data_IF_993567652202
#
_entry.id   IF_993567652202
#
_cell.length_a   1.000
_cell.length_b   1.000
_cell.length_c   1.000
_cell.angle_alpha   90.00
_cell.angle_beta   90.00
_cell.angle_gamma   90.00
#
_symmetry.space_group_name_H-M   'P 1'
#
loop_
_entity.id
_entity.type
_entity.pdbx_description
1 polymer ?
#
# COMPACT_ATOMS: atom_id res chain seq x y z
N UNK A 1 6.42 -15.28 -12.91
CA UNK A 1 6.90 -15.08 -11.37
C UNK A 1 8.13 -15.20 -11.49
N UNK A 2 8.96 -14.37 -10.67
CA UNK A 2 10.10 -14.04 -10.74
C UNK A 2 10.76 -14.94 -9.91
N UNK A 3 12.36 -15.46 -9.89
CA UNK A 3 12.91 -16.20 -9.10
C UNK A 3 13.60 -15.66 -7.96
N UNK A 4 13.72 -14.44 -8.04
CA UNK A 4 14.48 -13.64 -6.98
C UNK A 4 13.96 -12.20 -7.33
N UNK A 5 14.54 -10.77 -6.61
CA UNK A 5 14.34 -9.77 -6.77
C UNK A 5 15.24 -8.99 -8.17
N UNK A 6 16.14 -9.65 -8.35
CA UNK A 6 17.39 -9.24 -9.34
C UNK A 6 16.57 -9.42 -10.58
N UNK A 7 16.26 -10.57 -11.00
CA UNK A 7 14.95 -10.70 -12.31
C UNK A 7 14.24 -9.50 -12.04
N UNK A 8 13.25 -9.56 -10.88
CA UNK A 8 11.98 -8.44 -11.06
C UNK A 8 12.78 -6.76 -11.68
N UNK A 9 14.02 -6.54 -10.95
CA UNK A 9 14.64 -5.24 -11.60
C UNK A 9 15.25 -5.20 -12.99
N UNK A 10 15.60 -6.40 -13.03
CA UNK A 10 15.90 -6.26 -14.59
C UNK A 10 14.96 -6.37 -15.73
N UNK A 11 13.71 -6.98 -15.09
CA UNK A 11 12.51 -6.63 -16.25
C UNK A 11 11.82 -5.38 -15.97
N UNK A 12 12.15 -5.05 -14.87
CA UNK A 12 11.50 -3.27 -14.53
C UNK A 12 12.44 -2.39 -15.46
N UNK A 13 13.47 -2.49 -15.51
CA UNK A 13 14.48 -1.89 -16.16
C UNK A 13 14.13 -2.23 -17.61
N UNK A 14 13.98 -3.11 -17.99
CA UNK A 14 13.82 -3.39 -19.91
C UNK A 14 12.70 -2.60 -20.04
N UNK A 15 11.52 -2.93 -18.88
CA UNK A 15 10.33 -2.02 -19.31
C UNK A 15 10.10 -0.68 -19.29
N UNK A 16 11.69 0.30 -18.55
CA UNK A 16 11.51 1.55 -19.14
C UNK A 16 12.48 2.15 -20.06
N UNK A 17 12.96 0.68 -20.64
CA UNK A 17 13.81 0.82 -21.92
C UNK A 17 12.81 1.25 -22.85
N UNK A 18 11.68 0.93 -22.93
CA UNK A 18 10.69 1.15 -24.61
C UNK A 18 10.68 2.68 -24.77
N UNK A 19 10.45 2.84 -25.98
CA UNK A 19 10.97 3.71 -26.94
C UNK A 19 10.15 4.82 -26.35
N UNK A 20 8.47 4.94 -25.95
CA UNK A 20 7.97 6.11 -25.33
C UNK A 20 9.13 6.78 -24.01
N UNK A 21 10.21 5.97 -23.18
CA UNK A 21 10.51 6.56 -22.18
C UNK A 21 11.61 6.93 -23.09
N UNK A 22 12.40 6.79 -24.10
CA UNK A 22 13.56 7.22 -24.45
C UNK A 22 13.89 8.51 -24.16
N UNK A 23 13.73 9.92 -24.13
CA UNK A 23 13.72 10.99 -24.18
C UNK A 23 14.33 11.11 -22.37
N UNK A 24 13.72 10.55 -21.61
CA UNK A 24 13.61 10.45 -19.65
C UNK A 24 15.70 10.31 -19.98
N UNK A 25 16.02 9.52 -20.85
CA UNK A 25 17.64 8.66 -20.61
C UNK A 25 18.16 10.42 -21.45
N UNK A 26 17.81 11.30 -21.98
CA UNK A 26 18.40 12.51 -22.21
C UNK A 26 18.75 13.56 -20.96
N UNK A 27 17.72 13.39 -19.77
CA UNK A 27 17.81 13.67 -19.03
C UNK A 27 19.09 13.49 -18.03
N UNK A 28 19.53 14.10 -16.86
CA UNK A 28 20.34 14.08 -16.21
C UNK A 28 20.17 13.22 -15.02
N UNK A 29 20.95 12.07 -14.61
CA UNK A 29 20.67 10.47 -13.87
C UNK A 29 19.87 11.64 -12.29
N UNK A 30 20.68 12.46 -11.85
CA UNK A 30 20.25 12.82 -10.87
C UNK A 30 18.93 13.93 -11.08
N UNK A 31 18.44 14.48 -11.92
CA UNK A 31 17.55 15.34 -12.01
C UNK A 31 16.19 14.32 -12.32
N UNK A 32 15.94 13.78 -10.68
CA UNK A 32 14.74 13.61 -9.94
C UNK A 32 13.47 13.88 -10.73
N UNK A 33 13.41 15.75 -10.44
CA UNK A 33 12.19 16.29 -10.89
C UNK A 33 11.70 15.91 -12.69
N UNK A 34 12.44 15.93 -13.22
CA UNK A 34 12.50 16.00 -14.69
C UNK A 34 11.93 14.63 -15.05
N UNK A 35 13.14 14.02 -14.23
CA UNK A 35 11.83 12.05 -14.16
C UNK A 35 11.12 11.56 -13.96
N UNK A 36 10.57 12.54 -12.81
CA UNK A 36 9.08 12.56 -12.35
C UNK A 36 7.92 13.30 -13.26
N UNK A 37 8.41 13.77 -13.83
CA UNK A 37 7.49 15.09 -15.20
C UNK A 37 7.72 14.36 -16.19
N UNK A 38 8.73 13.87 -17.12
CA UNK A 38 8.68 12.98 -18.25
C UNK A 38 7.86 11.33 -17.85
N UNK A 39 8.43 10.81 -16.75
CA UNK A 39 7.41 9.57 -16.71
C UNK A 39 5.93 9.42 -16.61
N UNK A 40 5.27 10.82 -16.27
CA UNK A 40 3.95 11.07 -16.54
C UNK A 40 3.43 11.22 -17.79
N UNK A 41 4.01 12.28 -18.17
CA UNK A 41 4.45 12.67 -19.72
C UNK A 41 4.01 11.19 -21.19
N UNK A 42 4.88 10.94 -20.59
CA UNK A 42 5.46 9.47 -21.35
C UNK A 42 4.44 8.35 -21.22
N UNK A 43 3.48 9.01 -19.97
CA UNK A 43 2.40 7.79 -19.88
C UNK A 43 1.99 6.78 -18.60
N UNK A 44 3.31 6.91 -17.92
CA UNK A 44 3.71 5.63 -17.01
C UNK A 44 2.71 5.60 -15.69
N UNK A 45 2.45 6.85 -15.61
CA UNK A 45 1.08 7.76 -14.43
C UNK A 45 0.06 8.19 -15.14
N UNK A 46 -1.41 7.97 -14.39
CA UNK A 46 -2.29 8.80 -15.59
C UNK A 46 -2.82 9.90 -14.48
N UNK A 47 -2.18 9.45 -13.23
CA UNK A 47 -2.36 10.60 -12.29
C UNK A 47 -1.43 12.25 -12.27
N UNK A 48 -2.51 13.35 -12.49
CA UNK A 48 -1.67 14.64 -12.57
C UNK A 48 -0.49 14.89 -11.66
N UNK A 49 -1.21 14.34 -10.16
CA UNK A 49 -0.18 14.54 -9.40
C UNK A 49 0.79 13.58 -9.32
N UNK A 50 1.21 12.75 -9.83
CA UNK A 50 2.25 11.44 -9.97
C UNK A 50 3.59 12.45 -10.20
N UNK A 51 3.77 13.63 -10.61
CA UNK A 51 4.94 14.22 -10.64
C UNK A 51 5.38 14.40 -9.24
N UNK A 52 4.52 15.29 -8.32
CA UNK A 52 4.44 15.73 -6.94
C UNK A 52 4.85 14.85 -6.25
N UNK A 53 4.04 13.99 -6.31
CA UNK A 53 3.91 12.78 -5.24
C UNK A 53 5.46 12.12 -5.34
N UNK A 54 5.93 11.82 -5.86
CA UNK A 54 7.21 11.33 -6.71
C UNK A 54 8.34 12.15 -5.70
N UNK A 55 8.53 13.43 -6.40
CA UNK A 55 9.39 14.47 -5.43
C UNK A 55 9.34 14.90 -4.59
N UNK A 56 7.64 15.12 -3.75
CA UNK A 56 7.69 14.69 -2.70
C UNK A 56 7.94 13.65 -1.47
N UNK A 57 7.98 12.38 -2.38
CA UNK A 57 8.61 11.20 -1.63
C UNK A 57 10.03 11.13 -1.47
N UNK A 58 10.90 11.43 -2.83
CA UNK A 58 12.50 11.76 -2.92
C UNK A 58 12.86 12.55 -1.82
N UNK A 59 11.81 14.29 -1.80
CA UNK A 59 12.71 15.20 -0.83
C UNK A 59 12.29 15.08 0.68
N UNK A 60 11.01 14.14 0.87
CA UNK A 60 11.10 13.82 2.45
C UNK A 60 11.95 12.74 3.15
N UNK A 61 12.42 11.79 1.81
CA UNK A 61 13.32 10.60 2.88
C UNK A 61 14.82 11.18 1.69
N UNK A 62 14.81 12.52 1.59
CA UNK A 62 16.15 13.05 0.67
C UNK A 62 17.25 11.47 -0.18
N UNK A 63 16.42 10.82 -0.69
CA UNK A 63 16.97 9.60 -1.67
C UNK A 63 17.78 10.52 -2.59
N UNK A 64 17.92 11.84 -3.06
CA UNK A 64 18.58 12.31 -3.71
C UNK A 64 20.10 11.91 -3.54
N UNK A 65 20.74 12.10 -2.30
CA UNK A 65 21.70 12.04 -1.52
C UNK A 65 22.45 10.68 -1.84
N UNK A 66 21.53 9.75 -1.70
CA UNK A 66 21.96 8.27 -2.25
C UNK A 66 22.57 8.61 -3.37
N UNK A 67 22.27 8.97 -4.58
CA UNK A 67 22.91 8.98 -6.03
C UNK A 67 24.32 9.79 -6.05
N UNK A 68 24.89 10.48 -5.09
CA UNK A 68 25.99 11.09 -4.77
C UNK A 68 26.98 9.95 -4.68
N UNK A 69 27.14 8.59 -3.95
CA UNK A 69 28.21 7.53 -4.39
C UNK A 69 28.82 7.91 -2.77
N UNK A 70 28.17 8.59 -1.85
CA UNK A 70 28.87 8.27 -0.34
C UNK A 70 28.54 7.04 0.63
N UNK A 71 29.77 6.33 1.02
CA UNK A 71 29.19 5.25 1.99
C UNK A 71 28.63 5.27 2.77
N UNK A 72 27.08 5.16 2.57
CA UNK A 72 25.93 5.45 3.34
C UNK A 72 26.29 4.33 4.30
N UNK A 73 26.74 4.78 5.53
CA UNK A 73 26.47 3.62 6.48
C UNK A 73 24.59 3.70 6.19
N UNK A 74 24.18 2.68 5.87
CA UNK A 74 22.38 2.03 5.71
C UNK A 74 22.57 1.61 7.07
N UNK A 75 22.53 2.86 7.98
CA UNK A 75 21.72 2.56 9.47
C UNK A 75 19.90 2.04 8.81
N UNK A 76 19.93 0.57 8.97
CA UNK A 76 18.68 -0.14 8.65
C UNK A 76 17.78 0.72 9.73
N UNK A 77 16.67 2.08 9.80
CA UNK A 77 16.59 2.65 10.43
C UNK A 77 15.74 1.90 11.74
N UNK A 78 16.49 1.71 12.71
CA UNK A 78 15.58 1.75 14.07
C UNK A 78 14.60 2.60 13.78
N UNK A 79 13.18 2.40 13.41
CA UNK A 79 11.90 2.79 13.51
C UNK A 79 12.16 4.12 13.74
N UNK A 80 11.66 4.74 12.58
CA UNK A 80 11.52 6.52 12.72
C UNK A 80 10.09 6.21 13.49
N UNK A 81 9.78 6.54 14.99
CA UNK A 81 8.90 6.35 16.25
C UNK A 81 8.36 7.71 15.81
N UNK A 82 9.25 8.80 14.80
CA UNK A 82 8.33 9.38 14.29
C UNK A 82 7.85 9.94 13.23
N UNK A 83 6.13 9.33 12.78
CA UNK A 83 6.07 10.04 12.10
C UNK A 83 5.43 10.98 12.90
N UNK A 84 5.42 12.72 11.97
CA UNK A 84 5.03 13.66 12.75
C UNK A 84 3.50 13.30 12.62
N UNK A 85 2.84 13.43 13.49
CA UNK A 85 1.63 13.67 13.88
C UNK A 85 0.67 14.38 12.77
N UNK A 86 -0.54 13.73 11.92
CA UNK A 86 -0.88 14.15 11.47
C UNK A 86 -1.60 15.22 12.28
N UNK A 87 -1.38 16.34 11.85
CA UNK A 87 -2.06 17.61 12.19
C UNK A 87 -3.48 17.82 12.63
N UNK A 88 -4.03 17.70 13.86
CA UNK A 88 -5.55 17.18 14.18
C UNK A 88 -6.35 18.04 13.52
N UNK A 89 -6.97 18.39 12.26
CA UNK A 89 -8.10 19.01 12.56
C UNK A 89 -9.36 17.64 12.66
N UNK A 90 -9.97 17.49 13.61
CA UNK A 90 -11.29 17.52 13.71
C UNK A 90 -12.49 17.27 12.47
N UNK A 91 -12.90 16.14 12.22
CA UNK A 91 -13.53 16.33 11.21
C UNK A 91 -14.46 14.49 10.70
N UNK A 92 -15.10 14.05 10.54
CA UNK A 92 -15.34 12.59 10.01
C UNK A 92 -14.63 12.44 8.74
N UNK A 93 -13.44 11.78 8.75
CA UNK A 93 -12.43 11.64 7.77
C UNK A 93 -12.82 10.42 6.77
N UNK A 94 -13.55 10.72 5.81
CA UNK A 94 -13.53 10.20 4.31
C UNK A 94 -12.78 10.55 3.34
N UNK A 95 -11.77 9.77 3.52
CA UNK A 95 -10.78 9.95 2.34
C UNK A 95 -11.23 9.36 1.05
N UNK A 96 -11.16 10.30 0.20
CA UNK A 96 -11.38 9.67 -1.24
C UNK A 96 -10.32 9.66 -1.74
N UNK A 97 -9.85 8.14 -2.06
CA UNK A 97 -8.56 7.94 -2.66
C UNK A 97 -8.79 7.39 -3.92
N UNK A 98 -7.99 7.72 -5.24
CA UNK A 98 -7.62 7.48 -6.68
C UNK A 98 -8.81 6.12 -6.98
N UNK A 99 -9.71 6.77 -7.75
CA UNK A 99 -11.02 5.73 -8.08
C UNK A 99 -11.91 6.10 -7.64
N UNK A 100 -12.67 7.24 -6.47
CA UNK A 100 -13.77 8.08 -6.13
C UNK A 100 -13.58 7.24 -4.82
N UNK A 101 -13.32 6.19 -4.34
CA UNK A 101 -14.23 4.97 -3.07
C UNK A 101 -13.34 5.89 -1.99
N UNK A 102 -14.52 6.05 -0.88
CA UNK A 102 -14.48 6.06 0.21
C UNK A 102 -13.82 5.22 1.13
N UNK A 103 -13.15 6.02 2.03
CA UNK A 103 -11.88 4.93 2.68
C UNK A 103 -12.35 5.34 4.65
N UNK A 104 -12.62 4.77 5.30
CA UNK A 104 -13.50 4.89 6.35
C UNK A 104 -12.24 3.96 7.41
N UNK A 105 -12.26 4.54 8.72
CA UNK A 105 -11.14 3.90 9.53
C UNK A 105 -12.35 3.41 10.56
N UNK A 106 -11.50 1.78 10.67
CA UNK A 106 -12.03 0.97 11.77
C UNK A 106 -10.91 1.50 13.30
N UNK A 107 -11.70 1.38 13.90
CA UNK A 107 -11.32 1.81 15.41
C UNK A 107 -10.38 3.00 15.07
N UNK A 108 -11.12 3.81 14.41
CA UNK A 108 -9.68 4.78 14.05
C UNK A 108 -8.28 4.82 13.46
N UNK A 109 -8.01 3.43 13.53
CA UNK A 109 -6.92 3.36 13.26
C UNK A 109 -6.36 2.61 12.26
N UNK A 110 -7.50 1.76 11.67
CA UNK A 110 -7.04 0.76 10.42
C UNK A 110 -8.15 1.25 9.42
N UNK A 111 -8.03 1.79 8.25
CA UNK A 111 -8.76 2.54 6.86
C UNK A 111 -8.59 0.87 6.11
N UNK A 112 -10.08 1.34 5.77
CA UNK A 112 -10.71 -0.26 4.75
C UNK A 112 -11.56 0.66 4.11
N UNK A 113 -11.86 -0.07 2.78
CA UNK A 113 -12.69 0.56 1.58
C UNK A 113 -14.20 -0.86 1.95
N UNK A 114 -15.43 -0.66 1.43
CA UNK A 114 -16.20 -1.55 0.95
C UNK A 114 -16.05 -1.92 -0.46
N UNK A 115 -16.35 -3.48 -0.71
CA UNK A 115 -15.96 -4.06 -2.38
C UNK A 115 -17.45 -3.59 -2.10
N UNK A 116 -17.78 -3.24 -3.70
CA UNK A 116 -18.83 -3.53 -4.83
C UNK A 116 -18.68 -4.87 -5.07
N UNK A 117 -19.83 -4.87 -5.95
CA UNK A 117 -20.29 -6.46 -6.29
C UNK A 117 -19.54 -6.40 -7.74
N UNK A 118 -18.55 -7.36 -8.11
CA UNK A 118 -17.34 -7.85 -9.07
C UNK A 118 -15.87 -7.33 -8.51
N UNK A 119 -16.23 -6.67 -7.37
CA UNK A 119 -14.63 -6.34 -7.01
C UNK A 119 -13.85 -7.31 -6.93
N UNK A 120 -12.50 -7.28 -7.70
CA UNK A 120 -11.57 -8.16 -7.58
C UNK A 120 -10.20 -7.11 -6.70
N UNK A 121 -9.54 -7.91 -6.01
CA UNK A 121 -8.13 -7.45 -5.34
C UNK A 121 -7.03 -7.15 -6.69
N UNK A 122 -7.23 -7.53 -7.81
CA UNK A 122 -6.65 -7.10 -9.24
C UNK A 122 -7.22 -5.72 -9.54
N UNK A 123 -8.69 -5.54 -9.86
CA UNK A 123 -9.54 -4.53 -9.75
C UNK A 123 -9.17 -3.09 -8.74
N UNK A 124 -9.02 -3.48 -7.80
CA UNK A 124 -9.48 -2.87 -6.51
C UNK A 124 -7.31 -2.29 -6.07
N UNK A 125 -6.59 -2.95 -6.50
CA UNK A 125 -5.35 -2.85 -6.11
C UNK A 125 -4.82 -1.89 -7.59
N UNK A 126 -5.04 -2.32 -8.58
CA UNK A 126 -5.49 -1.20 -9.77
C UNK A 126 -5.84 0.38 -9.42
N UNK A 127 -6.97 0.46 -9.10
CA UNK A 127 -7.84 1.68 -9.16
C UNK A 127 -7.07 2.71 -7.41
N UNK A 128 -6.76 1.71 -6.32
CA UNK A 128 -5.90 2.20 -4.92
C UNK A 128 -4.15 2.66 -5.51
N UNK A 129 -3.83 2.04 -6.17
CA UNK A 129 -2.54 2.39 -6.75
C UNK A 129 -1.58 1.28 -5.83
N UNK A 130 -2.04 0.22 -5.37
CA UNK A 130 -1.32 -1.05 -4.71
C UNK A 130 -0.94 -2.26 -5.28
N UNK A 131 -0.52 -2.96 -4.60
CA UNK A 131 -0.18 -4.31 -5.31
C UNK A 131 -1.34 -5.17 -4.93
N UNK A 132 -1.68 -6.32 -5.57
CA UNK A 132 -3.11 -6.81 -5.54
C UNK A 132 -2.80 -7.98 -4.22
N UNK A 133 -0.96 -8.21 -4.79
CA UNK A 133 -0.65 -9.51 -3.62
C UNK A 133 -0.81 -8.83 -2.12
N UNK A 134 -0.27 -7.55 -2.06
CA UNK A 134 -0.01 -6.84 -0.99
C UNK A 134 -1.42 -6.84 0.16
N UNK A 135 -2.87 -6.08 -1.22
CA UNK A 135 -4.16 -6.21 -0.69
C UNK A 135 -4.88 -7.21 -0.04
N UNK A 136 -4.46 -8.36 -0.87
CA UNK A 136 -4.96 -9.54 -0.56
C UNK A 136 -4.36 -10.38 0.71
N UNK A 137 -2.83 -10.06 1.24
CA UNK A 137 -2.20 -10.39 2.49
C UNK A 137 -3.16 -9.60 3.50
N UNK A 138 -3.59 -8.32 2.99
CA UNK A 138 -3.69 -7.41 4.40
C UNK A 138 -5.19 -8.47 5.17
N UNK A 139 -5.85 -8.82 4.56
CA UNK A 139 -6.97 -8.92 4.62
C UNK A 139 -6.52 -11.08 4.32
N UNK A 140 -5.52 -11.31 4.59
CA UNK A 140 -5.37 -12.98 5.24
C UNK A 140 -6.35 -13.47 4.42
N UNK A 141 -6.32 -13.35 2.55
CA UNK A 141 -6.77 -13.85 1.71
C UNK A 141 -5.72 -13.95 0.66
N UNK A 142 -6.15 -14.76 -0.24
CA UNK A 142 -5.69 -15.37 -1.28
C UNK A 142 -5.70 -14.38 -2.68
N UNK A 143 -4.71 -14.02 -3.41
CA UNK A 143 -5.23 -13.12 -4.47
C UNK A 143 -6.83 -13.09 -5.45
N UNK A 144 -6.56 -14.51 -5.45
CA UNK A 144 -8.18 -14.68 -6.44
C UNK A 144 -9.44 -14.98 -5.62
N UNK A 145 -8.99 -14.92 -4.47
CA UNK A 145 -10.45 -15.07 -3.06
C UNK A 145 -11.54 -13.78 -3.25
N UNK A 146 -12.64 -14.28 -3.81
CA UNK A 146 -13.76 -13.70 -4.11
C UNK A 146 -13.87 -12.64 -2.86
N UNK A 147 -14.67 -11.53 -3.69
CA UNK A 147 -14.94 -10.38 -2.52
C UNK A 147 -16.85 -10.08 -2.58
N UNK A 148 -17.30 -10.51 -1.32
CA UNK A 148 -18.67 -10.26 -1.52
C UNK A 148 -18.82 -8.35 -1.50
N UNK A 149 -19.97 -8.16 -1.79
CA UNK A 149 -20.36 -7.21 -1.85
C UNK A 149 -20.93 -6.44 -0.45
N UNK A 150 -19.86 -5.31 -0.33
CA UNK A 150 -20.12 -4.61 0.73
C UNK A 150 -19.08 -5.10 1.75
N UNK A 151 -18.73 -5.94 1.60
CA UNK A 151 -17.00 -6.66 2.67
C UNK A 151 -16.38 -5.64 2.49
N UNK A 152 -16.20 -5.26 4.26
CA UNK A 152 -14.80 -4.81 4.63
C UNK A 152 -13.77 -5.15 3.90
N UNK A 153 -12.87 -4.25 2.89
CA UNK A 153 -11.48 -4.68 2.43
C UNK A 153 -11.01 -3.91 2.99
N UNK A 154 -9.64 -4.10 3.95
CA UNK A 154 -8.56 -3.71 4.47
C UNK A 154 -7.57 -3.22 3.54
N UNK A 155 -7.20 -2.06 4.01
CA UNK A 155 -6.06 -0.94 2.58
C UNK A 155 -4.70 -1.32 3.15
N UNK A 156 -4.58 -1.41 4.55
CA UNK A 156 -3.42 -1.24 5.11
C UNK A 156 -3.18 -3.11 5.67
N UNK A 157 -2.37 -2.78 6.76
CA UNK A 157 -1.91 -4.27 7.75
C UNK A 157 -2.96 -3.97 8.76
N UNK A 158 -3.59 -5.15 9.27
CA UNK A 158 -4.26 -5.35 10.40
C UNK A 158 -3.65 -5.18 11.64
N UNK A 159 -4.40 -5.18 12.81
CA UNK A 159 -3.36 -5.16 13.97
C UNK A 159 -3.19 -6.17 14.28
N UNK A 160 -1.87 -6.20 15.34
CA UNK A 160 -2.02 -7.29 16.18
C UNK A 160 -2.95 -8.01 16.82
N UNK A 161 -3.43 -6.68 17.83
CA UNK A 161 -4.86 -6.58 19.19
C UNK A 161 -6.00 -5.65 18.37
N UNK A 162 -6.91 -6.02 18.63
CA UNK A 162 -8.61 -4.72 18.67
C UNK A 162 -7.85 -3.98 19.84
N UNK A 163 -8.54 -2.53 19.82
CA UNK A 163 -8.40 -1.90 20.25
C UNK A 163 -9.67 -1.86 21.51
N UNK A 164 -10.80 -2.10 21.06
CA UNK A 164 -11.72 -1.85 21.39
C UNK A 164 -12.15 -3.38 22.51
N UNK A 165 -11.52 -4.50 22.20
CA UNK A 165 -12.05 -6.03 22.79
C UNK A 165 -10.67 -6.44 23.10
N UNK A 166 -10.90 -7.62 24.29
CA UNK A 166 -9.98 -8.07 24.34
C UNK A 166 -10.46 -9.78 24.25
N UNK A 167 -11.60 -10.10 24.08
CA UNK A 167 -12.29 -11.12 24.09
C UNK A 167 -13.50 -11.31 23.02
N UNK A 168 -13.50 -12.58 22.59
CA UNK A 168 -14.72 -12.76 21.80
C UNK A 168 -15.53 -13.71 21.56
N UNK A 169 -16.90 -14.51 21.82
CA UNK A 169 -16.90 -15.61 22.40
C UNK A 169 -17.26 -16.38 20.93
N UNK A 170 -16.82 -16.88 20.44
CA UNK A 170 -17.23 -17.79 18.98
C UNK A 170 -18.47 -18.13 18.93
N UNK A 171 -19.40 -18.06 17.94
CA UNK A 171 -20.68 -18.84 17.71
C UNK A 171 -20.18 -19.66 16.85
N UNK A 172 -21.68 -20.49 16.48
CA UNK A 172 -21.60 -21.78 15.52
C UNK A 172 -21.71 -21.59 14.15
N UNK A 173 -20.76 -21.80 13.25
CA UNK A 173 -20.62 -21.54 12.26
C UNK A 173 -19.40 -20.13 11.18
N UNK A 174 -18.93 -19.27 13.13
CA UNK A 174 -18.33 -18.42 12.57
C UNK A 174 -16.95 -18.94 12.05
N UNK A 175 -15.70 -18.38 11.91
CA UNK A 175 -14.88 -18.69 10.95
C UNK A 175 -13.62 -18.06 11.64
N UNK A 176 -12.23 -18.54 12.05
CA UNK A 176 -11.28 -17.29 12.74
C UNK A 176 -10.80 -16.36 11.36
N UNK A 177 -10.60 -16.28 10.52
CA UNK A 177 -11.17 -15.44 9.72
C UNK A 177 -11.98 -14.48 9.87
N UNK A 178 -12.84 -14.89 10.12
CA UNK A 178 -13.96 -13.70 10.13
C UNK A 178 -13.97 -13.26 11.49
N UNK A 179 -13.58 -13.55 12.28
CA UNK A 179 -13.74 -13.22 13.92
C UNK A 179 -12.42 -11.94 13.85
N UNK A 180 -10.79 -12.44 13.25
CA UNK A 180 -10.01 -11.36 12.74
C UNK A 180 -10.06 -10.51 11.81
N UNK A 181 -11.29 -10.41 10.74
CA UNK A 181 -11.64 -9.29 10.18
C UNK A 181 -12.54 -8.80 10.82
N UNK A 182 -13.36 -9.24 11.65
CA UNK A 182 -14.45 -8.12 12.36
C UNK A 182 -13.64 -7.09 13.32
N UNK A 183 -12.50 -7.58 13.94
CA UNK A 183 -11.93 -7.03 14.77
C UNK A 183 -10.59 -6.53 14.30
N UNK A 184 -10.38 -5.88 12.95
CA UNK A 184 -8.94 -5.95 12.06
C UNK A 184 -8.01 -6.68 13.18
N UNK A 185 -8.00 -7.58 12.96
CA UNK A 185 -7.09 -8.72 13.97
C UNK A 185 -6.36 -9.66 13.17
N UNK A 186 -5.04 -9.82 12.67
CA UNK A 186 -4.48 -10.38 11.92
C UNK A 186 -4.78 -11.79 12.31
N UNK A 187 -5.06 -12.90 11.23
CA UNK A 187 -4.93 -14.51 11.40
C UNK A 187 -4.15 -14.93 12.06
N UNK A 188 -3.15 -14.67 11.76
CA UNK A 188 -1.34 -15.25 12.22
C UNK A 188 -1.57 -15.02 13.79
N UNK A 189 -1.80 -13.90 13.86
CA UNK A 189 -2.03 -13.36 15.51
C UNK A 189 -3.11 -14.00 16.66
N UNK A 190 -4.55 -13.92 16.15
CA UNK A 190 -5.36 -14.34 16.85
C UNK A 190 -5.14 -16.02 16.96
N UNK A 191 -4.65 -16.71 16.11
CA UNK A 191 -4.21 -18.09 15.99
C UNK A 191 -3.33 -18.56 17.53
N UNK A 192 -2.43 -17.48 17.22
CA UNK A 192 -1.07 -17.83 17.88
C UNK A 192 -1.85 -17.40 19.43
N UNK A 193 -2.24 -16.53 19.81
CA UNK A 193 -2.57 -15.67 21.12
C UNK A 193 -3.71 -17.05 21.66
N UNK A 194 -4.17 -17.62 20.47
CA UNK A 194 -5.33 -19.05 21.58
C UNK A 194 -5.14 -20.53 21.26
N UNK A 195 -3.78 -20.50 20.88
CA UNK A 195 -2.72 -21.34 21.11
C UNK A 195 -3.86 -22.57 19.86
N UNK A 196 -4.65 -22.20 18.53
CA UNK A 196 -4.95 -22.57 17.41
C UNK A 196 -4.23 -23.34 16.38
#
# INVERSE_FOLDING_TARGET
>A
KYRDAAESFEDHSKFLMKPRYAGLFELRVTDYKGWAHGLRKAGYATDPRYPQKLIDLIERYRLNELDRGGDLVVRKPEHPSQRPAPSSKDGGDVITIGGGREVEKFEGRIKFIRARAGDTFDGLARELELTPGMLARWNDLQRNSALGAGQRVYIQPKRNKSKSTSVHVARQGESLWGVGHLYGVKLDRLVKYNDL
#
